data_IF_823424645475
#
_entry.id   IF_823424645475
#
_cell.length_a   1.000
_cell.length_b   1.000
_cell.length_c   1.000
_cell.angle_alpha   90.00
_cell.angle_beta   90.00
_cell.angle_gamma   90.00
#
_symmetry.space_group_name_H-M   'P 1'
#
loop_
_entity.id
_entity.type
_entity.pdbx_description
1 polymer ?
#
# COMPACT_ATOMS: atom_id res chain seq x y z
N UNK A 1 -11.32 6.03 15.96
CA UNK A 1 -10.19 5.31 15.72
C UNK A 1 -9.60 5.63 14.40
N UNK A 2 -8.33 5.27 14.13
CA UNK A 2 -8.09 5.73 12.65
C UNK A 2 -8.45 4.48 11.70
N UNK A 3 -8.91 4.32 10.89
CA UNK A 3 -9.28 3.44 9.70
C UNK A 3 -8.57 3.41 8.47
N UNK A 4 -7.55 2.23 8.20
CA UNK A 4 -7.02 2.03 6.64
C UNK A 4 -7.94 1.82 6.25
N UNK A 5 -8.51 1.71 5.38
CA UNK A 5 -10.24 1.79 4.60
C UNK A 5 -9.48 0.54 3.78
N UNK A 6 -8.84 -0.42 3.38
CA UNK A 6 -8.01 -1.01 2.29
C UNK A 6 -8.03 -0.19 0.99
N UNK A 7 -8.39 -0.90 -0.05
CA UNK A 7 -8.31 0.00 -1.41
C UNK A 7 -9.64 -0.68 -2.13
N UNK A 8 -9.76 0.07 -2.88
CA UNK A 8 -11.26 0.40 -3.97
C UNK A 8 -11.20 0.94 -4.89
N UNK A 9 -11.64 0.38 -6.20
CA UNK A 9 -11.40 0.94 -7.42
C UNK A 9 -12.51 2.02 -7.35
N UNK A 10 -11.43 3.10 -7.97
CA UNK A 10 -12.31 4.75 -7.79
C UNK A 10 -12.15 5.29 -9.68
N UNK A 11 -13.38 5.75 -9.87
CA UNK A 11 -13.21 6.17 -10.90
C UNK A 11 -13.13 7.60 -10.80
N UNK A 12 -11.89 8.04 -10.91
CA UNK A 12 -11.44 9.82 -10.93
C UNK A 12 -12.75 11.10 -11.95
N UNK A 13 -13.09 11.69 -11.35
CA UNK A 13 -13.92 12.32 -12.13
C UNK A 13 -13.36 13.77 -13.16
N UNK A 14 -12.34 13.68 -13.18
CA UNK A 14 -11.56 14.56 -13.92
C UNK A 14 -11.49 13.55 -15.46
N UNK A 15 -10.72 12.57 -15.09
CA UNK A 15 -10.40 11.93 -16.93
C UNK A 15 -11.32 10.77 -17.49
N UNK A 16 -12.61 10.24 -16.46
CA UNK A 16 -12.80 8.71 -16.55
C UNK A 16 -11.73 7.67 -16.53
N UNK A 17 -10.45 7.92 -15.96
CA UNK A 17 -9.85 6.83 -15.13
C UNK A 17 -10.39 6.41 -14.03
N UNK A 18 -10.04 4.97 -14.15
CA UNK A 18 -10.10 3.76 -13.27
C UNK A 18 -9.11 3.19 -12.12
N UNK A 19 -8.37 3.79 -11.25
CA UNK A 19 -7.99 3.73 -9.89
C UNK A 19 -7.55 2.86 -9.39
N UNK A 20 -6.97 2.01 -8.50
CA UNK A 20 -6.92 1.56 -6.83
C UNK A 20 -6.53 2.46 -5.95
N UNK A 21 -7.26 2.55 -5.42
CA UNK A 21 -7.70 3.82 -4.38
C UNK A 21 -7.30 3.62 -2.84
N UNK A 22 -6.29 3.57 -2.00
CA UNK A 22 -6.65 3.55 -0.51
C UNK A 22 -6.91 4.99 -0.08
N UNK A 23 -8.17 4.69 0.92
CA UNK A 23 -8.22 5.49 1.75
C UNK A 23 -7.59 5.96 3.04
N UNK A 24 -7.71 6.60 3.89
CA UNK A 24 -7.47 6.50 5.60
C UNK A 24 -7.86 7.79 5.99
N UNK A 25 -8.62 7.47 6.91
CA UNK A 25 -9.50 8.40 8.00
C UNK A 25 -8.67 8.34 9.53
N UNK A 26 -8.92 9.97 10.18
CA UNK A 26 -8.44 9.74 11.69
C UNK A 26 -9.80 9.59 12.61
N UNK A 27 -9.47 10.30 13.79
CA UNK A 27 -10.73 9.80 14.66
C UNK A 27 -12.04 11.02 14.24
N UNK A 28 -11.68 11.57 13.90
CA UNK A 28 -12.88 13.14 13.63
C UNK A 28 -13.58 12.12 12.76
N UNK A 29 -12.99 11.64 11.48
CA UNK A 29 -12.98 11.06 10.18
C UNK A 29 -12.72 11.76 8.80
N UNK A 30 -12.07 12.87 9.45
CA UNK A 30 -11.35 13.62 8.11
C UNK A 30 -10.35 13.02 7.48
N UNK A 31 -10.46 12.57 5.91
CA UNK A 31 -9.91 12.27 4.76
C UNK A 31 -8.05 12.68 5.14
N UNK A 32 -7.39 11.48 5.72
CA UNK A 32 -5.78 11.57 5.75
C UNK A 32 -4.95 11.52 4.88
N UNK A 33 -5.33 9.93 3.75
CA UNK A 33 -4.75 9.63 2.74
C UNK A 33 -6.15 9.42 1.64
N UNK A 34 -5.78 9.78 0.13
CA UNK A 34 -6.14 9.40 -0.85
C UNK A 34 -5.09 9.02 -1.05
N UNK A 35 -4.73 7.83 -1.74
CA UNK A 35 -3.67 6.95 -2.24
C UNK A 35 -3.83 6.24 -3.85
N UNK A 36 -3.46 6.11 -4.60
CA UNK A 36 -3.43 5.41 -5.89
C UNK A 36 -2.21 4.64 -6.12
N UNK A 37 -2.66 3.03 -6.12
CA UNK A 37 -1.57 1.71 -6.57
C UNK A 37 -0.70 2.61 -8.11
N UNK A 38 0.54 2.88 -7.35
CA UNK A 38 1.75 2.99 -7.92
C UNK A 38 1.96 2.23 -9.24
N UNK A 39 2.05 0.98 -8.65
CA UNK A 39 2.54 -0.34 -9.57
C UNK A 39 1.39 -1.33 -9.73
N UNK A 40 1.13 -1.16 -11.11
CA UNK A 40 -0.02 -2.34 -11.15
C UNK A 40 0.27 -3.67 -12.01
N UNK A 41 -0.16 -4.28 -11.59
CA UNK A 41 -0.19 -6.00 -11.78
C UNK A 41 -0.26 -6.37 -13.38
N UNK A 42 0.44 -6.34 -14.00
CA UNK A 42 0.58 -6.60 -15.17
C UNK A 42 -0.07 -8.18 -15.55
N UNK A 43 0.58 -8.58 -14.98
CA UNK A 43 0.06 -10.16 -15.03
C UNK A 43 -1.30 -10.62 -15.19
N UNK A 44 -2.45 -9.69 -14.92
CA UNK A 44 -3.80 -9.73 -14.83
C UNK A 44 -4.28 -8.37 -15.33
N UNK A 45 -3.86 -8.30 -16.27
CA UNK A 45 -4.19 -7.22 -17.53
C UNK A 45 -4.65 -5.98 -16.96
N UNK A 46 -4.01 -5.69 -14.97
CA UNK A 46 -4.76 -4.65 -14.65
C UNK A 46 -4.49 -2.81 -15.53
N UNK A 47 -3.37 -2.84 -16.25
CA UNK A 47 -2.91 -1.84 -16.38
C UNK A 47 -3.29 -1.42 -17.97
N UNK A 48 -4.38 -2.58 -18.43
CA UNK A 48 -5.83 -2.42 -19.82
C UNK A 48 -6.95 -1.14 -19.12
N UNK A 49 -7.09 -1.23 -17.95
CA UNK A 49 -8.29 -1.14 -17.00
C UNK A 49 -7.99 0.33 -15.94
N UNK A 50 -6.73 0.20 -15.38
CA UNK A 50 -6.17 0.75 -14.67
C UNK A 50 -5.56 1.74 -14.86
N UNK A 51 -5.75 3.51 -14.60
CA UNK A 51 -4.24 3.91 -14.19
C UNK A 51 -3.54 4.12 -13.14
N UNK A 52 -2.14 4.43 -13.38
CA UNK A 52 -1.35 3.93 -12.43
C UNK A 52 -1.62 5.63 -11.56
N UNK A 53 -1.12 5.05 -10.07
CA UNK A 53 -1.22 6.94 -9.29
C UNK A 53 0.48 7.55 -9.47
N UNK A 54 0.29 8.66 -9.28
CA UNK A 54 1.71 9.25 -9.37
C UNK A 54 2.21 9.40 -7.91
N UNK A 55 1.80 9.73 -6.93
CA UNK A 55 2.23 10.30 -5.52
C UNK A 55 2.07 9.10 -4.89
N UNK A 56 3.47 9.92 -3.64
CA UNK A 56 3.27 9.09 -2.67
C UNK A 56 2.28 8.72 -1.62
N UNK A 57 1.96 7.32 -0.80
CA UNK A 57 1.16 7.10 0.08
C UNK A 57 1.82 8.02 1.34
N UNK A 58 1.90 8.68 1.85
CA UNK A 58 2.00 9.23 3.29
C UNK A 58 1.17 9.73 3.89
N UNK A 59 0.99 9.57 5.41
CA UNK A 59 -0.17 10.42 5.92
C UNK A 59 1.03 10.74 7.94
N UNK A 60 0.19 11.66 8.49
CA UNK A 60 0.73 11.76 9.98
C UNK A 60 -0.38 11.25 10.34
N UNK A 61 -0.13 10.05 11.23
CA UNK A 61 -0.75 9.37 12.61
C UNK A 61 -0.60 10.59 13.84
N UNK A 62 0.04 11.40 13.87
CA UNK A 62 0.05 11.90 15.31
C UNK A 62 1.50 11.62 15.82
N UNK A 63 1.26 12.48 16.93
CA UNK A 63 3.00 12.33 17.88
C UNK A 63 3.97 11.99 17.70
N UNK A 64 3.88 12.69 16.35
CA UNK A 64 5.28 12.51 15.46
C UNK A 64 5.69 11.17 14.51
N UNK A 65 4.79 10.44 14.62
CA UNK A 65 4.35 9.12 13.33
C UNK A 65 3.90 9.23 12.04
N UNK A 66 4.68 8.96 11.47
CA UNK A 66 4.57 9.19 9.99
C UNK A 66 3.72 7.77 9.29
N UNK A 67 3.11 7.66 8.52
CA UNK A 67 2.63 6.00 8.07
C UNK A 67 2.72 6.16 6.41
N UNK A 68 3.73 5.07 5.69
CA UNK A 68 3.95 4.96 4.66
C UNK A 68 2.69 3.81 4.04
N UNK A 69 1.89 4.49 3.09
CA UNK A 69 0.77 3.13 2.39
C UNK A 69 1.60 2.66 1.06
N UNK A 70 1.09 1.28 0.61
CA UNK A 70 1.35 0.66 -0.46
C UNK A 70 0.07 -0.33 -0.59
N UNK A 71 0.18 -0.44 -2.41
CA UNK A 71 -0.92 -1.47 -1.79
C UNK A 71 -0.43 -3.00 -2.76
N UNK A 72 -0.49 -3.98 -2.44
CA UNK A 72 -0.31 -5.67 -3.01
C UNK A 72 0.66 -5.52 -3.54
N UNK A 73 1.13 -4.88 -4.80
CA UNK A 73 1.80 -5.05 -5.60
C UNK A 73 3.23 -4.31 -5.36
N UNK A 74 2.98 -2.76 -5.16
CA UNK A 74 4.14 -2.39 -4.67
C UNK A 74 5.27 -2.18 -3.70
N UNK A 75 4.59 -3.64 -2.54
CA UNK A 75 5.45 -4.17 -2.03
C UNK A 75 6.83 -5.04 -2.76
N UNK A 76 6.64 -5.07 -3.59
CA UNK A 76 7.73 -5.97 -4.84
C UNK A 76 8.39 -4.57 -5.28
N UNK A 77 8.54 -3.49 -4.66
CA UNK A 77 9.84 -2.34 -5.50
C UNK A 77 10.25 -1.90 -4.36
N UNK A 78 11.24 -1.88 -3.72
CA UNK A 78 11.82 -1.66 -3.09
C UNK A 78 12.37 -0.42 -2.70
N UNK A 79 12.23 0.59 -4.42
CA UNK A 79 12.75 1.36 -4.26
C UNK A 79 11.06 2.45 -3.58
N UNK A 80 10.26 2.15 -3.69
CA UNK A 80 9.02 2.34 -2.89
C UNK A 80 9.45 2.54 -1.64
N UNK A 81 9.52 1.71 -0.82
CA UNK A 81 9.05 1.39 0.33
C UNK A 81 10.56 2.42 1.44
N UNK A 82 11.85 2.31 0.28
CA UNK A 82 13.07 3.11 0.70
C UNK A 82 12.67 4.62 0.52
N UNK A 83 11.95 5.09 -0.36
CA UNK A 83 11.46 6.47 -0.84
C UNK A 83 10.38 6.75 0.15
N UNK A 84 9.82 5.86 0.81
CA UNK A 84 9.10 6.48 1.95
C UNK A 84 9.23 6.48 3.24
N UNK A 85 10.24 5.22 3.70
CA UNK A 85 11.31 5.50 4.69
C UNK A 85 11.82 6.98 4.71
N UNK A 86 12.67 7.11 3.82
CA UNK A 86 13.50 8.02 3.61
C UNK A 86 12.76 9.46 3.52
N UNK A 87 11.05 9.83 3.22
CA UNK A 87 10.31 10.84 3.42
C UNK A 87 9.93 10.93 4.91
N UNK A 88 10.14 10.53 6.02
CA UNK A 88 9.66 9.95 7.12
C UNK A 88 9.07 9.07 8.28
N UNK A 89 8.76 8.02 6.71
CA UNK A 89 7.75 7.14 7.27
C UNK A 89 8.10 5.87 8.29
N UNK A 90 7.85 5.88 9.25
CA UNK A 90 8.30 5.07 10.71
C UNK A 90 7.53 4.00 10.61
N UNK A 91 6.40 3.70 10.26
CA UNK A 91 5.29 2.47 10.35
C UNK A 91 4.94 2.54 8.13
N UNK A 92 5.49 1.59 7.69
CA UNK A 92 4.77 0.54 6.13
C UNK A 92 3.15 0.48 6.81
N UNK A 93 2.18 0.55 5.64
CA UNK A 93 1.55 -0.27 5.77
C UNK A 93 1.06 -1.27 4.33
N UNK A 94 0.97 -2.28 3.94
CA UNK A 94 0.42 -2.72 2.74
C UNK A 94 -0.45 -3.41 2.69
N UNK A 95 -1.92 -2.90 1.99
CA UNK A 95 -3.08 -3.63 1.70
C UNK A 95 -3.06 -4.47 0.87
N UNK A 96 -3.36 -5.53 1.06
CA UNK A 96 -3.15 -6.77 -0.21
C UNK A 96 -4.13 -7.81 -0.03
N UNK A 97 -4.65 -8.26 -1.72
CA UNK A 97 -5.37 -9.61 -1.79
C UNK A 97 -4.20 -10.37 -2.84
N UNK A 98 -3.89 -11.14 -1.78
CA UNK A 98 -2.99 -12.37 -2.10
C UNK A 98 -3.81 -13.60 -2.60
N UNK A 99 -3.17 -14.08 -4.46
CA UNK A 99 -3.69 -15.21 -4.25
C UNK A 99 -3.18 -16.59 -3.52
N UNK A 100 -4.36 -17.53 -3.00
CA UNK A 100 -3.63 -18.60 -2.11
C UNK A 100 -2.52 -19.65 -2.03
N UNK A 101 -2.28 -19.35 -3.75
CA UNK A 101 -0.91 -20.32 -3.78
C UNK A 101 0.40 -19.29 -3.70
N UNK A 102 0.08 -18.29 -3.07
CA UNK A 102 1.47 -17.19 -2.27
C UNK A 102 1.20 -17.23 -0.92
N UNK A 103 0.18 -17.49 -0.53
CA UNK A 103 -0.10 -17.46 1.20
C UNK A 103 1.56 -17.63 1.90
N UNK A 104 2.33 -18.19 1.71
CA UNK A 104 3.34 -18.21 2.07
C UNK A 104 4.26 -16.99 1.69
N UNK A 105 4.51 -16.75 0.69
CA UNK A 105 5.41 -15.78 0.10
C UNK A 105 5.12 -14.70 0.93
N UNK A 106 3.73 -13.97 0.85
CA UNK A 106 3.18 -13.04 1.15
C UNK A 106 3.52 -13.02 2.82
N UNK A 107 3.76 -14.16 3.41
CA UNK A 107 4.00 -13.76 5.17
C UNK A 107 5.63 -13.38 4.97
N UNK A 108 6.48 -14.45 3.94
CA UNK A 108 7.86 -13.52 4.01
C UNK A 108 8.22 -12.39 3.37
N UNK A 109 7.18 -11.37 2.83
CA UNK A 109 7.61 -10.12 2.18
C UNK A 109 7.58 -8.92 3.46
N UNK A 110 6.44 -9.99 4.26
CA UNK A 110 5.72 -8.62 5.01
C UNK A 110 6.46 -8.86 6.83
N UNK A 111 7.49 -10.48 6.84
CA UNK A 111 8.18 -10.75 7.76
C UNK A 111 9.67 -10.63 7.53
N UNK A 112 10.02 -9.65 7.58
CA UNK A 112 11.75 -8.72 8.22
C UNK A 112 11.77 -9.42 9.50
N UNK A 113 11.89 -10.75 10.11
CA UNK A 113 12.20 -11.38 10.74
C UNK A 113 11.91 -12.75 11.18
N UNK A 114 12.61 -13.71 10.13
CA UNK A 114 12.69 -15.09 10.44
C UNK A 114 14.04 -15.60 10.29
N UNK A 115 14.56 -14.71 11.59
CA UNK A 115 16.18 -15.53 12.03
C UNK A 115 16.44 -16.78 12.12
N UNK A 116 17.05 -17.64 11.70
CA UNK A 116 17.20 -19.18 11.49
C UNK A 116 17.12 -19.80 13.04
N UNK A 117 16.13 -20.56 13.56
CA UNK A 117 16.59 -21.85 14.78
C UNK A 117 16.14 -23.37 13.57
N UNK A 118 17.07 -23.73 12.90
CA UNK A 118 17.83 -24.76 13.75
C UNK A 118 17.54 -25.35 14.93
N UNK A 119 16.71 -26.95 14.23
CA UNK A 119 16.24 -28.06 14.86
C UNK A 119 15.34 -29.14 14.18
N UNK A 120 16.56 -29.93 12.94
CA UNK A 120 16.48 -31.02 13.21
C UNK A 120 17.43 -31.75 12.23
#
# INVERSE_FOLDING_TARGET
>A
MYLIAGSVLNKRTEDENITNTMYVFNRQGELLLDYDKIHLFRLMDEHNYLTAGDQLGLFDYGEDVTIGAMICYDLRFPQLSRTLVNKGAKVLVNTAQWPSARGTIGAACSSQERLKTSHL
#
